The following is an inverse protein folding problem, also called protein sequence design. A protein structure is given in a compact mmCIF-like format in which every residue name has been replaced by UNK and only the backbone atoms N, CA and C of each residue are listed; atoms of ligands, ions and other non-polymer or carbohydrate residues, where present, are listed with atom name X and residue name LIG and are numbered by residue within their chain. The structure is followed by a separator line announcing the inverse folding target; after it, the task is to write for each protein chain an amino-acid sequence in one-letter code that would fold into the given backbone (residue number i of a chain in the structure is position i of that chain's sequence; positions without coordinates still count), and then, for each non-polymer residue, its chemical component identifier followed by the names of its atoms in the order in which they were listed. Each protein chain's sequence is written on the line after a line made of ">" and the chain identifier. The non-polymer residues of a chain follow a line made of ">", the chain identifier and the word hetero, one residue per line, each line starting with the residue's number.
data_IF_929481376081
#
_entry.id   IF_929481376081
#
_cell.length_a   1.000
_cell.length_b   1.000
_cell.length_c   1.000
_cell.angle_alpha   90.00
_cell.angle_beta   90.00
_cell.angle_gamma   90.00
#
_symmetry.space_group_name_H-M   'P 1'
#
loop_
_entity.id
_entity.type
_entity.pdbx_description
1 polymer ?
#
# COMPACT_ATOMS: atom_id res chain seq x y z
N UNK A 1 97.15 21.39 9.05
CA UNK A 1 97.18 20.49 9.74
C UNK A 1 96.48 19.18 9.92
N UNK A 2 97.33 18.12 9.72
CA UNK A 2 97.35 16.38 9.86
C UNK A 2 96.05 15.90 8.79
N UNK A 3 95.98 15.31 7.74
CA UNK A 3 96.30 14.44 7.29
C UNK A 3 95.25 12.89 7.89
N UNK A 4 95.24 11.53 7.13
CA UNK A 4 94.01 11.21 6.04
C UNK A 4 93.60 9.75 6.46
N UNK A 5 93.69 8.92 5.59
CA UNK A 5 93.16 7.84 5.27
C UNK A 5 91.57 6.86 5.04
N UNK A 6 91.19 6.43 3.56
CA UNK A 6 91.74 5.41 3.06
C UNK A 6 90.50 4.74 3.52
N UNK A 7 89.09 3.63 2.87
CA UNK A 7 89.83 2.30 2.28
C UNK A 7 88.48 2.13 1.32
N UNK A 8 88.82 1.84 -0.31
CA UNK A 8 87.97 0.71 -0.92
C UNK A 8 87.39 -1.00 -0.31
N UNK A 9 86.68 -0.85 -0.84
CA UNK A 9 85.44 -2.02 -1.24
C UNK A 9 84.62 -2.57 -1.76
N UNK A 10 84.17 -2.41 -2.81
CA UNK A 10 83.10 -3.67 -3.58
C UNK A 10 82.04 -4.41 -2.91
N UNK A 11 80.68 -4.45 -3.34
CA UNK A 11 79.98 -5.72 -3.93
C UNK A 11 78.83 -5.28 -4.30
N UNK A 12 78.74 -5.97 -5.79
CA UNK A 12 77.66 -6.64 -6.33
C UNK A 12 76.30 -7.08 -5.75
N UNK A 13 74.84 -6.19 -5.74
CA UNK A 13 74.33 -7.61 -5.69
C UNK A 13 72.99 -6.71 -6.37
N UNK A 14 72.47 -7.55 -7.84
CA UNK A 14 70.71 -7.68 -8.08
C UNK A 14 69.65 -6.74 -7.28
N UNK A 15 68.99 -5.88 -8.61
CA UNK A 15 68.15 -5.27 -8.02
C UNK A 15 66.74 -6.46 -8.56
N UNK A 16 66.40 -7.01 -7.30
CA UNK A 16 65.19 -7.85 -7.55
C UNK A 16 64.24 -7.12 -7.51
N UNK A 17 63.51 -7.06 -9.00
CA UNK A 17 62.07 -6.17 -8.90
C UNK A 17 60.83 -7.24 -8.18
N UNK A 18 60.43 -6.93 -6.95
CA UNK A 18 59.69 -7.55 -6.22
C UNK A 18 58.02 -6.91 -6.52
N UNK A 19 57.24 -7.62 -7.86
CA UNK A 19 56.38 -7.35 -8.57
C UNK A 19 55.13 -8.35 -7.08
N UNK A 20 54.29 -7.70 -6.30
CA UNK A 20 53.36 -8.17 -5.36
C UNK A 20 51.98 -8.09 -6.40
N UNK A 21 52.10 -9.40 -6.81
CA UNK A 21 50.32 -9.51 -7.38
C UNK A 21 49.40 -9.37 -6.27
N UNK A 22 48.91 -8.26 -6.16
CA UNK A 22 47.63 -7.95 -5.59
C UNK A 22 46.13 -8.56 -5.87
N UNK A 23 46.37 -9.98 -5.56
CA UNK A 23 44.86 -10.35 -6.56
C UNK A 23 43.61 -9.70 -5.45
N UNK A 24 42.96 -8.67 -6.01
CA UNK A 24 42.22 -8.34 -5.74
C UNK A 24 40.79 -9.39 -5.65
N UNK A 25 40.75 -10.38 -4.51
CA UNK A 25 39.66 -10.66 -4.98
C UNK A 25 38.33 -9.70 -4.49
N UNK A 26 37.72 -9.56 -5.87
CA UNK A 26 36.41 -8.83 -6.10
C UNK A 26 35.25 -9.56 -5.32
N UNK A 27 34.29 -9.28 -4.33
CA UNK A 27 33.73 -9.96 -3.49
C UNK A 27 32.56 -9.97 -5.29
N UNK A 28 32.48 -11.14 -5.12
CA UNK A 28 31.00 -11.92 -6.00
C UNK A 28 30.05 -11.27 -5.24
N UNK A 29 29.43 -9.92 -5.74
CA UNK A 29 28.21 -9.92 -6.17
C UNK A 29 27.38 -10.41 -6.56
N UNK A 30 26.67 -11.56 -6.25
CA UNK A 30 25.73 -11.79 -7.04
C UNK A 30 24.19 -11.01 -6.88
N UNK A 31 24.52 -10.66 -7.90
CA UNK A 31 23.74 -9.57 -8.57
C UNK A 31 22.35 -10.67 -8.29
N UNK A 32 21.41 -10.18 -7.36
CA UNK A 32 20.12 -10.46 -6.77
C UNK A 32 19.21 -9.64 -8.50
N UNK A 33 18.97 -10.83 -8.95
CA UNK A 33 17.99 -10.56 -10.32
C UNK A 33 17.05 -9.92 -10.02
N UNK A 34 16.40 -8.99 -9.95
CA UNK A 34 15.36 -8.37 -9.90
C UNK A 34 14.40 -9.50 -9.89
N UNK A 35 13.25 -10.10 -9.31
CA UNK A 35 12.29 -11.14 -9.99
C UNK A 35 11.65 -10.16 -11.31
N UNK A 36 11.72 -10.93 -12.53
CA UNK A 36 11.40 -10.53 -13.81
C UNK A 36 9.86 -10.46 -12.99
N UNK A 37 9.10 -10.07 -13.61
CA UNK A 37 7.23 -9.97 -13.71
C UNK A 37 6.95 -10.73 -14.80
N UNK A 38 6.08 -11.67 -14.50
CA UNK A 38 5.37 -12.50 -15.33
C UNK A 38 4.21 -11.65 -15.59
N UNK A 39 3.58 -11.17 -16.50
CA UNK A 39 2.67 -10.47 -16.74
C UNK A 39 1.73 -11.28 -17.90
N UNK A 40 0.13 -10.62 -17.67
CA UNK A 40 -0.41 -11.08 -18.78
C UNK A 40 -1.66 -10.09 -19.00
N UNK A 41 -2.12 -9.90 -20.43
CA UNK A 41 -3.04 -8.65 -19.99
C UNK A 41 -4.70 -9.78 -20.45
N UNK A 42 -5.47 -9.31 -19.45
CA UNK A 42 -6.77 -10.31 -19.92
C UNK A 42 -8.31 -9.43 -19.47
N UNK A 43 -8.49 -9.01 -20.77
CA UNK A 43 -9.80 -8.43 -20.61
C UNK A 43 -9.72 -7.14 -20.92
N UNK A 44 -8.18 -6.36 -21.78
CA UNK A 44 -7.53 -5.51 -21.65
C UNK A 44 -6.74 -5.13 -20.28
N UNK A 45 -6.92 -5.55 -19.67
CA UNK A 45 -6.12 -5.30 -17.65
C UNK A 45 -4.64 -6.01 -17.98
N UNK A 46 -4.13 -5.44 -17.49
CA UNK A 46 -2.40 -6.18 -16.64
C UNK A 46 -2.61 -6.67 -15.39
N UNK A 47 -2.14 -7.76 -15.40
CA UNK A 47 -2.13 -9.14 -14.00
C UNK A 47 -1.29 -9.17 -14.26
N UNK A 48 -0.97 -9.36 -12.83
CA UNK A 48 0.71 -9.80 -12.87
C UNK A 48 0.62 -12.02 -11.97
N UNK A 49 1.36 -12.46 -11.94
CA UNK A 49 0.94 -13.84 -11.73
C UNK A 49 1.37 -14.36 -10.30
N UNK A 50 0.64 -15.05 -9.74
CA UNK A 50 1.03 -15.33 -7.76
C UNK A 50 2.61 -15.83 -7.96
N UNK A 51 3.00 -16.97 -9.05
CA UNK A 51 4.76 -17.04 -9.19
C UNK A 51 5.68 -16.29 -8.97
N UNK A 52 5.55 -14.82 -9.43
CA UNK A 52 6.10 -13.40 -9.65
C UNK A 52 5.73 -12.64 -8.06
N UNK A 53 4.75 -12.85 -7.43
CA UNK A 53 4.02 -12.42 -6.52
C UNK A 53 4.80 -13.05 -5.10
N UNK A 54 4.06 -14.51 -5.30
CA UNK A 54 5.48 -15.18 -4.10
C UNK A 54 7.19 -15.36 -4.29
N UNK A 55 7.47 -14.66 -5.55
CA UNK A 55 9.34 -14.49 -5.26
C UNK A 55 9.09 -13.24 -5.11
N UNK A 56 8.90 -12.15 -5.58
CA UNK A 56 8.90 -10.70 -5.23
C UNK A 56 8.81 -10.62 -3.80
N UNK A 57 7.51 -10.79 -2.96
CA UNK A 57 7.54 -10.83 -1.75
C UNK A 57 7.87 -12.35 -0.73
N UNK A 58 8.83 -12.74 -1.48
CA UNK A 58 9.81 -13.91 -0.64
C UNK A 58 8.79 -14.60 0.23
N UNK A 59 7.53 -15.49 -0.40
CA UNK A 59 6.79 -16.25 0.05
C UNK A 59 7.43 -17.79 -0.04
N UNK A 60 8.01 -18.43 0.94
CA UNK A 60 8.26 -19.46 1.21
C UNK A 60 7.45 -20.70 1.00
N UNK A 61 5.82 -20.52 1.14
CA UNK A 61 5.15 -21.40 0.62
C UNK A 61 4.01 -20.73 -0.63
N UNK A 62 3.84 -21.73 -1.12
CA UNK A 62 2.17 -21.74 -2.09
C UNK A 62 2.03 -22.62 -2.45
N UNK A 63 0.75 -22.73 -2.04
CA UNK A 63 -0.45 -24.09 -2.41
C UNK A 63 -1.28 -23.62 -3.27
N UNK A 64 -1.88 -24.79 -3.86
CA UNK A 64 -3.11 -24.67 -4.65
C UNK A 64 -3.99 -25.47 -4.33
N UNK A 65 -4.92 -25.54 -3.99
CA UNK A 65 -6.69 -26.38 -3.93
C UNK A 65 -7.73 -25.55 -3.86
N UNK A 66 -8.24 -27.07 -4.64
CA UNK A 66 -9.71 -26.47 -5.97
C UNK A 66 -9.44 -24.54 -6.34
N UNK A 67 -10.11 -23.49 -5.78
CA UNK A 67 -10.06 -22.44 -6.13
C UNK A 67 -9.36 -21.51 -5.21
N UNK A 68 -8.81 -22.17 -4.22
CA UNK A 68 -7.93 -21.27 -2.86
C UNK A 68 -6.40 -21.67 -3.78
N UNK A 69 -5.72 -20.71 -3.04
CA UNK A 69 -4.26 -20.17 -3.66
C UNK A 69 -3.82 -19.61 -2.22
N UNK A 70 -2.90 -20.25 -1.53
CA UNK A 70 -2.50 -19.80 -0.55
C UNK A 70 -0.64 -19.60 -0.51
N UNK A 71 -0.55 -18.01 -0.25
CA UNK A 71 0.87 -17.88 -0.01
C UNK A 71 1.62 -17.62 1.46
N UNK A 72 2.65 -18.53 1.53
CA UNK A 72 2.77 -17.88 3.24
C UNK A 72 3.89 -17.41 3.18
N UNK A 73 4.81 -16.70 4.03
CA UNK A 73 5.62 -16.44 4.95
C UNK A 73 5.51 -16.59 6.13
N UNK A 74 7.38 -16.44 6.96
CA UNK A 74 7.00 -15.92 8.78
C UNK A 74 6.34 -15.22 8.97
N UNK A 75 6.02 -13.63 8.12
CA UNK A 75 5.31 -12.35 8.82
C UNK A 75 3.66 -12.85 8.40
N UNK A 76 3.33 -13.43 7.26
CA UNK A 76 2.24 -13.08 6.48
C UNK A 76 1.22 -14.35 5.83
N UNK A 77 0.29 -14.65 5.99
CA UNK A 77 -0.67 -15.75 4.98
C UNK A 77 -1.52 -14.54 3.84
N UNK A 78 -1.57 -14.73 3.23
CA UNK A 78 -2.41 -14.43 1.84
C UNK A 78 -2.89 -15.44 1.57
N UNK A 79 -4.46 -15.28 1.53
CA UNK A 79 -5.36 -16.52 0.90
C UNK A 79 -5.92 -16.14 -0.70
N UNK A 80 -6.14 -15.92 -1.51
CA UNK A 80 -6.74 -15.90 -2.10
C UNK A 80 -7.90 -17.07 -3.73
N UNK A 81 -8.91 -16.20 -3.66
CA UNK A 81 -10.38 -17.37 -4.42
C UNK A 81 -9.82 -16.98 -6.02
N UNK A 82 -9.44 -17.87 -6.43
CA UNK A 82 -9.65 -17.75 -8.55
C UNK A 82 -11.28 -17.82 -8.41
N UNK A 83 -11.12 -16.87 -9.40
CA UNK A 83 -12.58 -16.16 -10.27
C UNK A 83 -13.11 -15.67 -9.13
N UNK A 84 -12.62 -15.69 -8.09
CA UNK A 84 -13.45 -14.34 -6.90
C UNK A 84 -12.16 -12.69 -6.78
N UNK A 85 -13.50 -12.09 -6.20
CA UNK A 85 -12.38 -11.24 -5.76
C UNK A 85 -11.75 -10.80 -3.59
N UNK A 86 -12.01 -11.99 -3.16
CA UNK A 86 -11.85 -12.21 -1.81
C UNK A 86 -10.42 -12.48 -1.79
N UNK A 87 -9.34 -11.93 -1.13
CA UNK A 87 -8.34 -11.93 -0.65
C UNK A 87 -8.07 -11.75 1.16
N UNK A 88 -7.67 -12.78 1.68
CA UNK A 88 -7.11 -12.88 3.08
C UNK A 88 -6.14 -12.53 3.16
N UNK A 89 -5.68 -11.48 4.30
CA UNK A 89 -4.40 -11.41 4.72
C UNK A 89 -4.26 -11.29 5.97
N UNK A 90 -3.65 -12.40 6.85
CA UNK A 90 -3.51 -12.66 8.46
C UNK A 90 -4.70 -12.29 8.65
N UNK A 91 -5.82 -13.42 8.01
CA UNK A 91 -7.25 -13.44 8.38
C UNK A 91 -8.40 -12.03 8.17
N UNK A 92 -7.63 -10.84 7.94
CA UNK A 92 -8.34 -9.65 7.17
C UNK A 92 -8.67 -9.92 6.01
N UNK A 93 -10.13 -9.52 5.62
CA UNK A 93 -10.39 -9.50 4.13
C UNK A 93 -10.31 -8.37 3.72
N UNK A 94 -10.03 -8.37 2.13
CA UNK A 94 -9.82 -7.23 1.36
C UNK A 94 -10.25 -7.53 -0.07
N UNK A 95 -11.15 -6.78 -0.24
CA UNK A 95 -11.64 -7.17 -1.38
C UNK A 95 -11.22 -6.69 -2.61
N UNK A 96 -10.74 -7.24 -3.30
CA UNK A 96 -10.26 -6.94 -4.81
C UNK A 96 -10.81 -6.34 -5.85
N UNK A 97 -10.74 -5.56 -6.17
CA UNK A 97 -11.30 -4.39 -7.75
C UNK A 97 -11.41 -5.55 -8.98
N UNK A 98 -10.44 -6.68 -9.06
CA UNK A 98 -10.74 -7.15 -9.87
C UNK A 98 -10.74 -8.94 -9.41
N UNK A 99 -11.25 -9.69 -10.12
CA UNK A 99 -11.10 -11.41 -9.67
C UNK A 99 -9.71 -12.03 -10.23
N UNK A 100 -9.43 -12.80 -9.43
CA UNK A 100 -8.50 -13.33 -9.46
C UNK A 100 -8.52 -14.58 -10.89
N UNK A 101 -7.52 -14.44 -11.53
CA UNK A 101 -7.86 -14.94 -12.85
C UNK A 101 -7.25 -16.03 -13.25
N UNK A 102 -7.18 -17.40 -14.23
CA UNK A 102 -6.39 -18.68 -14.73
C UNK A 102 -5.62 -17.81 -16.15
N UNK A 103 -4.39 -17.58 -16.30
CA UNK A 103 -3.84 -17.63 -17.80
C UNK A 103 -2.65 -18.74 -18.04
N UNK A 104 -3.04 -19.69 -18.70
CA UNK A 104 -1.89 -20.70 -19.08
C UNK A 104 -1.44 -21.49 -17.79
N UNK A 105 -3.01 -22.05 -17.19
CA UNK A 105 -2.65 -22.21 -15.99
C UNK A 105 -1.99 -22.24 -14.69
N UNK A 106 -2.11 -21.12 -14.50
CA UNK A 106 -1.41 -19.93 -13.71
C UNK A 106 -2.50 -19.13 -13.10
N UNK A 107 -2.15 -19.25 -11.74
CA UNK A 107 -3.08 -17.62 -10.97
C UNK A 107 -2.33 -16.21 -11.41
N UNK A 108 -3.24 -15.59 -11.53
CA UNK A 108 -2.92 -14.13 -11.70
C UNK A 108 -3.71 -12.95 -10.62
N UNK A 109 -3.20 -12.30 -10.36
CA UNK A 109 -3.96 -10.96 -9.60
C UNK A 109 -3.80 -9.55 -10.83
N UNK A 110 -4.80 -9.11 -10.50
CA UNK A 110 -5.03 -7.61 -10.92
C UNK A 110 -3.89 -6.64 -11.09
N UNK A 111 -3.02 -6.10 -11.63
CA UNK A 111 -1.53 -5.11 -11.29
C UNK A 111 -2.22 -4.53 -10.22
N UNK A 112 -3.34 -3.24 -10.60
CA UNK A 112 -3.95 -2.32 -9.61
C UNK A 112 -4.22 -2.94 -8.15
N UNK A 113 -4.61 -4.19 -8.36
CA UNK A 113 -4.81 -4.77 -6.74
C UNK A 113 -3.72 -5.02 -5.86
N UNK A 114 -2.45 -5.22 -7.21
CA UNK A 114 -1.20 -5.73 -6.10
C UNK A 114 -0.63 -4.67 -5.71
N UNK A 115 -0.43 -3.30 -6.84
CA UNK A 115 0.16 -2.10 -6.27
C UNK A 115 -0.99 -1.10 -5.09
N UNK A 116 -1.88 -1.56 -4.85
CA UNK A 116 -3.15 -0.23 -4.49
C UNK A 116 -3.54 -1.29 -3.28
N UNK A 117 -4.05 -2.85 -2.91
CA UNK A 117 -4.26 -3.29 -1.79
C UNK A 117 -3.40 -4.58 -1.30
N UNK A 118 -2.51 -4.69 -2.22
CA UNK A 118 -1.68 -5.98 -1.37
C UNK A 118 -0.07 -5.55 -1.23
N UNK A 119 1.09 -4.65 -1.84
CA UNK A 119 1.86 -4.01 -2.07
C UNK A 119 2.02 -3.59 -0.56
N UNK A 120 0.84 -2.00 -0.03
CA UNK A 120 0.74 -1.81 1.07
C UNK A 120 0.54 -2.44 1.85
N UNK A 121 0.28 -3.60 2.09
CA UNK A 121 -0.14 -4.56 3.17
C UNK A 121 1.61 -5.57 3.79
N UNK A 122 2.02 -6.05 2.14
CA UNK A 122 3.59 -6.33 2.15
C UNK A 122 4.10 -5.86 2.45
N UNK A 123 4.47 -4.68 2.51
CA UNK A 123 5.51 -3.98 2.57
C UNK A 123 4.98 -2.50 2.92
N UNK A 124 4.59 -1.79 4.21
CA UNK A 124 4.15 -0.55 4.59
C UNK A 124 4.76 0.57 4.67
N UNK A 125 6.37 -0.08 4.53
CA UNK A 125 7.45 1.07 4.56
C UNK A 125 7.84 1.58 3.13
N UNK A 126 7.50 0.70 2.33
CA UNK A 126 8.02 0.53 0.63
C UNK A 126 7.36 2.08 -0.17
N UNK A 127 6.16 2.36 0.49
CA UNK A 127 5.61 3.83 -0.05
C UNK A 127 6.66 5.23 -0.49
N UNK A 128 7.32 4.79 -1.11
CA UNK A 128 8.43 6.09 -1.54
C UNK A 128 7.39 7.26 -1.77
N UNK A 129 7.58 8.37 -0.97
CA UNK A 129 6.97 9.64 -0.64
C UNK A 129 5.63 9.51 -0.22
N UNK A 130 5.12 8.58 0.93
CA UNK A 130 4.35 9.03 1.85
C UNK A 130 4.47 10.18 2.42
N UNK A 131 3.81 11.20 2.48
CA UNK A 131 4.15 12.03 3.05
C UNK A 131 3.44 12.29 4.30
N UNK A 132 4.35 13.06 5.16
CA UNK A 132 3.79 13.08 6.35
C UNK A 132 2.40 13.81 6.82
N UNK A 133 1.38 13.67 6.70
CA UNK A 133 0.20 14.36 7.40
C UNK A 133 -0.18 14.58 8.77
N UNK A 134 0.00 15.92 9.00
CA UNK A 134 -0.41 16.63 10.13
C UNK A 134 -2.09 17.13 10.62
N UNK A 135 -2.84 16.87 9.65
CA UNK A 135 -4.14 17.50 9.16
C UNK A 135 -5.25 16.32 9.25
N UNK A 136 -6.04 16.07 9.96
CA UNK A 136 -6.75 14.88 10.07
C UNK A 136 -8.56 15.62 9.55
N UNK A 137 -9.19 15.60 8.86
CA UNK A 137 -10.62 15.57 8.22
C UNK A 137 -11.64 14.85 9.02
N UNK A 138 -12.13 14.78 9.94
CA UNK A 138 -13.83 14.10 10.17
C UNK A 138 -14.54 14.21 9.60
N UNK A 139 -15.18 13.49 8.69
CA UNK A 139 -16.77 13.61 8.52
C UNK A 139 -17.64 12.54 9.00
N UNK A 140 -18.52 12.87 10.18
CA UNK A 140 -19.46 12.64 10.82
C UNK A 140 -20.73 12.54 9.81
N UNK A 141 -20.93 11.47 8.62
CA UNK A 141 -22.07 10.99 8.42
C UNK A 141 -23.12 11.59 8.28
N UNK A 142 -24.20 11.64 7.38
CA UNK A 142 -25.54 12.25 7.53
C UNK A 142 -25.65 13.53 8.15
N UNK A 143 -26.87 14.12 9.05
CA UNK A 143 -27.06 15.21 10.03
C UNK A 143 -28.25 16.35 9.75
N UNK A 144 -28.93 16.53 10.94
CA UNK A 144 -29.90 17.39 10.84
C UNK A 144 -31.13 16.37 9.90
N UNK A 145 -31.51 17.24 8.92
CA UNK A 145 -32.77 16.50 7.92
C UNK A 145 -32.02 15.45 7.28
N UNK A 146 -31.05 14.43 7.54
CA UNK A 146 -30.43 13.34 6.72
C UNK A 146 -30.30 12.68 8.82
N UNK A 147 -30.95 11.45 8.62
CA UNK A 147 -30.75 11.30 10.22
C UNK A 147 -30.00 9.92 9.57
N UNK A 148 -29.49 9.01 8.23
CA UNK A 148 -28.83 8.38 7.90
C UNK A 148 -30.10 7.49 8.76
N UNK A 149 -29.45 5.75 8.66
CA UNK A 149 -29.54 4.43 9.33
C UNK A 149 -30.60 4.73 10.30
N UNK A 150 -31.56 3.47 10.80
CA UNK A 150 -31.89 4.06 12.84
C UNK A 150 -32.60 2.24 12.61
N UNK A 151 -32.29 2.08 14.06
CA UNK A 151 -32.57 1.32 15.27
C UNK A 151 -33.31 1.77 16.23
N UNK A 152 -33.34 0.82 17.53
CA UNK A 152 -33.89 1.01 18.12
C UNK A 152 -33.36 2.08 19.49
N UNK A 153 -31.96 1.82 18.98
CA UNK A 153 -30.92 3.20 20.22
C UNK A 153 -31.30 4.30 19.81
N UNK A 154 -31.42 4.41 18.29
CA UNK A 154 -31.39 5.71 17.80
C UNK A 154 -30.98 6.12 16.13
N UNK A 155 -30.59 6.95 16.01
CA UNK A 155 -30.46 7.78 14.04
C UNK A 155 -28.40 7.41 13.95
N UNK A 156 -28.10 6.98 13.12
CA UNK A 156 -27.06 6.98 12.62
C UNK A 156 -26.29 7.99 12.96
N UNK A 157 -26.64 9.49 11.92
CA UNK A 157 -26.09 10.64 12.47
C UNK A 157 -25.73 11.03 13.81
N UNK A 158 -26.54 10.54 15.17
CA UNK A 158 -25.86 10.71 16.18
C UNK A 158 -24.63 9.88 16.33
N UNK A 159 -24.87 8.52 16.44
CA UNK A 159 -23.64 7.73 16.68
C UNK A 159 -22.04 8.12 15.90
N UNK A 160 -22.29 8.85 14.86
CA UNK A 160 -21.69 9.14 13.76
C UNK A 160 -20.68 10.53 14.53
N UNK A 161 -21.63 11.17 14.89
CA UNK A 161 -21.65 12.85 15.52
C UNK A 161 -20.38 11.83 17.26
N UNK A 162 -21.11 11.72 17.89
CA UNK A 162 -20.36 11.24 18.83
C UNK A 162 -18.78 10.33 19.11
N UNK A 163 -18.61 9.64 17.77
CA UNK A 163 -17.54 8.78 17.63
C UNK A 163 -16.57 9.88 17.24
N UNK A 164 -17.30 10.43 16.09
CA UNK A 164 -15.91 11.87 15.56
C UNK A 164 -15.81 12.66 16.57
N UNK A 165 -16.61 12.82 17.57
CA UNK A 165 -15.89 14.01 18.87
C UNK A 165 -15.16 13.34 19.37
N UNK A 166 -15.17 11.68 20.46
CA UNK A 166 -14.55 10.67 20.74
C UNK A 166 -13.16 10.57 19.92
N UNK A 167 -12.91 10.52 18.46
CA UNK A 167 -11.92 10.38 17.59
C UNK A 167 -11.20 11.91 17.53
N UNK A 168 -11.43 12.98 17.88
CA UNK A 168 -10.87 14.19 17.68
C UNK A 168 -9.91 14.55 18.78
N UNK A 169 -10.76 14.17 20.23
CA UNK A 169 -10.22 14.54 21.08
C UNK A 169 -8.62 13.49 21.27
N UNK A 170 -8.82 12.02 21.07
CA UNK A 170 -7.62 11.42 20.87
C UNK A 170 -7.00 11.72 19.71
N UNK A 171 -7.21 12.12 18.67
CA UNK A 171 -5.99 12.65 17.82
C UNK A 171 -5.42 13.93 18.40
N UNK A 172 -6.18 14.91 18.50
CA UNK A 172 -5.85 16.64 19.14
C UNK A 172 -4.90 16.31 20.11
N UNK A 173 -5.05 15.29 21.09
CA UNK A 173 -4.12 14.95 22.45
C UNK A 173 -2.84 14.19 21.88
N UNK A 174 -2.84 14.23 20.48
CA UNK A 174 -1.52 12.93 20.16
C UNK A 174 -0.96 14.38 18.92
N UNK A 175 -1.71 15.37 18.98
CA UNK A 175 -0.71 16.59 18.16
C UNK A 175 -1.28 17.01 16.95
N UNK A 176 -2.42 15.61 16.09
CA UNK A 176 -2.85 16.20 15.03
C UNK A 176 -3.65 17.53 15.23
N UNK A 177 -3.95 18.37 13.74
CA UNK A 177 -4.96 19.19 13.88
C UNK A 177 -5.93 18.24 13.15
N UNK A 178 -7.37 18.42 14.13
CA UNK A 178 -8.44 18.08 13.36
C UNK A 178 -9.74 18.92 12.75
N UNK A 179 -10.00 18.82 11.86
CA UNK A 179 -11.08 19.63 11.19
C UNK A 179 -12.24 18.42 10.84
N UNK A 180 -13.67 18.68 11.60
CA UNK A 180 -14.93 18.44 11.61
C UNK A 180 -15.89 19.03 10.23
N UNK A 181 -16.33 18.09 9.51
CA UNK A 181 -17.32 18.79 8.12
C UNK A 181 -18.52 18.99 9.31
N UNK A 182 -18.93 18.79 10.62
CA UNK A 182 -20.21 19.27 11.15
C UNK A 182 -19.85 18.88 12.86
N UNK A 183 -19.82 19.66 13.58
CA UNK A 183 -19.58 19.40 15.20
C UNK A 183 -20.62 19.50 15.76
N UNK A 184 -22.34 19.46 15.09
CA UNK A 184 -23.50 19.61 15.76
C UNK A 184 -24.67 18.73 14.89
N UNK A 185 -25.73 18.46 15.54
CA UNK A 185 -26.65 17.57 14.56
C UNK A 185 -27.22 18.75 13.51
N UNK A 186 -26.40 18.55 12.87
CA UNK A 186 -26.93 19.68 11.01
C UNK A 186 -26.25 19.02 9.65
N UNK A 187 -27.15 19.32 8.98
CA UNK A 187 -27.02 18.43 7.42
C UNK A 187 -25.91 19.21 6.74
N UNK A 188 -25.28 18.97 6.10
CA UNK A 188 -24.09 19.17 5.52
C UNK A 188 -24.13 18.51 3.83
N UNK A 189 -24.00 19.16 3.04
CA UNK A 189 -24.25 18.53 1.36
C UNK A 189 -23.17 17.63 1.53
N UNK A 190 -23.12 16.78 0.21
CA UNK A 190 -22.00 15.56 -0.02
C UNK A 190 -20.84 16.58 -0.53
N UNK A 191 -21.19 17.19 -1.68
CA UNK A 191 -20.37 18.69 -1.98
C UNK A 191 -19.63 19.70 -1.23
N UNK A 192 -20.59 20.11 0.06
CA UNK A 192 -20.16 21.10 0.53
C UNK A 192 -18.79 20.20 2.08
N UNK A 193 -18.94 18.85 1.82
CA UNK A 193 -18.15 18.07 3.10
C UNK A 193 -16.56 18.06 1.90
N UNK A 194 -16.97 17.83 0.51
CA UNK A 194 -15.74 17.91 -0.53
C UNK A 194 -15.22 19.33 -0.70
N UNK A 195 -16.19 20.24 -0.79
CA UNK A 195 -15.82 21.40 -0.32
C UNK A 195 -14.69 22.00 0.68
N UNK A 196 -15.20 21.40 2.34
CA UNK A 196 -14.52 21.44 3.24
C UNK A 196 -12.73 20.58 3.13
N UNK A 197 -13.03 19.74 2.58
CA UNK A 197 -11.55 18.99 2.51
C UNK A 197 -10.65 19.90 1.78
N UNK A 198 -11.77 20.50 -0.09
CA UNK A 198 -10.39 21.04 -0.75
C UNK A 198 -10.34 22.74 -0.28
N UNK A 199 -10.47 22.58 0.77
CA UNK A 199 -10.37 23.80 1.35
C UNK A 199 -8.91 23.83 2.54
N UNK A 200 -8.52 22.92 2.61
CA UNK A 200 -7.25 22.81 3.32
C UNK A 200 -6.28 22.92 2.70
N UNK A 201 -4.82 23.12 3.12
CA UNK A 201 -3.76 23.52 2.30
C UNK A 201 -2.85 22.65 2.28
N UNK A 202 -2.72 22.10 3.88
CA UNK A 202 -1.59 20.97 4.47
C UNK A 202 -2.29 19.82 3.94
N UNK A 203 -1.21 19.19 3.99
CA UNK A 203 -1.36 17.63 3.94
C UNK A 203 -2.71 16.68 4.80
N UNK A 204 -3.33 16.28 4.25
CA UNK A 204 -4.33 15.58 5.34
C UNK A 204 -5.13 14.58 4.89
N UNK A 205 -5.22 13.93 5.63
CA UNK A 205 -6.45 12.01 5.44
C UNK A 205 -7.58 12.68 5.56
N UNK A 206 -8.72 12.51 5.06
CA UNK A 206 -10.05 12.41 5.36
C UNK A 206 -10.43 11.04 5.73
N UNK A 207 -11.58 10.96 6.90
CA UNK A 207 -12.26 9.97 6.86
C UNK A 207 -13.47 10.15 7.63
N UNK A 208 -14.22 9.81 7.16
CA UNK A 208 -15.85 9.36 6.84
C UNK A 208 -16.07 8.65 7.84
N UNK A 209 -17.16 8.73 8.82
CA UNK A 209 -17.97 8.01 9.99
C UNK A 209 -19.12 7.57 9.41
N UNK A 210 -19.52 6.02 9.24
CA UNK A 210 -20.27 5.86 9.29
C UNK A 210 -20.83 4.55 10.26
N UNK A 211 -22.47 4.46 10.22
CA UNK A 211 -22.77 3.09 10.87
C UNK A 211 -23.63 2.76 9.77
N UNK A 212 -23.32 1.42 9.04
CA UNK A 212 -23.63 1.01 7.96
C UNK A 212 -25.09 -0.31 8.97
N UNK A 213 -26.15 -0.17 7.62
CA UNK A 213 -27.06 -0.83 7.97
C UNK A 213 -26.87 -2.45 7.20
N UNK A 214 -27.54 -3.22 7.73
CA UNK A 214 -28.17 -4.43 6.74
C UNK A 214 -28.71 -5.43 7.19
N UNK A 215 -29.06 -6.67 6.99
CA UNK A 215 -29.22 -7.90 6.93
C UNK A 215 -29.23 -8.09 8.26
N UNK A 216 -30.03 -8.85 9.16
CA UNK A 216 -30.04 -9.16 10.90
C UNK A 216 -28.90 -9.85 10.69
N UNK A 217 -27.92 -10.39 10.01
CA UNK A 217 -26.93 -11.25 10.45
C UNK A 217 -25.40 -10.06 10.01
N UNK A 218 -25.56 -8.66 9.13
CA UNK A 218 -24.62 -8.46 8.82
C UNK A 218 -24.22 -7.99 10.07
N UNK A 219 -22.95 -7.84 10.18
CA UNK A 219 -21.59 -7.28 11.65
C UNK A 219 -20.56 -7.16 11.26
N UNK A 220 -19.72 -6.12 11.91
CA UNK A 220 -18.48 -6.00 11.50
C UNK A 220 -18.05 -4.75 11.71
N UNK A 221 -17.04 -4.35 11.15
CA UNK A 221 -16.79 -3.09 10.27
C UNK A 221 -15.69 -3.55 8.86
N UNK A 222 -15.89 -2.35 8.46
CA UNK A 222 -15.90 -2.43 6.86
C UNK A 222 -14.83 -1.53 6.73
N UNK A 223 -14.15 -1.31 5.83
CA UNK A 223 -13.33 0.24 5.21
C UNK A 223 -13.44 0.76 3.59
N UNK A 224 -14.07 1.10 3.24
CA UNK A 224 -13.48 1.78 1.85
C UNK A 224 -13.00 2.93 1.72
N UNK A 225 -11.97 2.62 0.39
CA UNK A 225 -11.60 3.57 0.00
C UNK A 225 -11.86 3.65 -1.22
N UNK A 226 -11.27 5.15 -1.78
CA UNK A 226 -11.73 5.41 -3.43
C UNK A 226 -11.24 4.75 -3.96
N UNK A 227 -12.12 4.35 -4.96
CA UNK A 227 -12.04 3.63 -5.78
C UNK A 227 -10.96 3.94 -7.11
N UNK A 228 -9.91 3.16 -7.57
CA UNK A 228 -8.48 3.38 -8.55
C UNK A 228 -8.95 3.97 -9.95
N UNK A 229 -8.59 5.10 -10.54
CA UNK A 229 -9.30 4.90 -11.61
C UNK A 229 -9.61 3.83 -12.44
N UNK A 230 -10.28 3.70 -13.38
CA UNK A 230 -11.17 2.38 -14.25
C UNK A 230 -11.41 1.27 -13.57
N UNK A 231 -12.24 1.56 -12.16
CA UNK A 231 -12.41 0.72 -10.83
C UNK A 231 -13.92 1.14 -10.70
N UNK A 232 -15.14 0.71 -10.69
CA UNK A 232 -16.20 1.42 -10.68
C UNK A 232 -16.34 0.95 -9.07
N UNK A 233 -17.06 2.22 -8.54
CA UNK A 233 -17.76 1.88 -6.71
C UNK A 233 -18.38 0.96 -6.37
N UNK A 234 -18.22 0.34 -5.07
CA UNK A 234 -18.33 -0.64 -5.02
C UNK A 234 -20.15 -0.88 -5.34
N UNK A 235 -20.69 -1.74 -5.74
CA UNK A 235 -22.22 -2.16 -6.56
C UNK A 235 -22.44 -1.42 -7.15
N UNK A 236 -21.54 -0.62 -7.87
CA UNK A 236 -21.77 0.35 -9.32
C UNK A 236 -21.03 -0.10 -10.50
N UNK A 237 -22.20 -0.31 -11.63
CA UNK A 237 -21.77 -0.23 -12.86
C UNK A 237 -20.39 0.42 -13.09
N UNK A 238 -19.68 0.56 -14.06
CA UNK A 238 -18.59 1.19 -15.19
C UNK A 238 -20.01 2.61 -15.61
N UNK A 239 -18.93 3.73 -14.63
CA UNK A 239 -19.38 4.76 -15.72
C UNK A 239 -18.22 5.09 -16.22
N UNK A 240 -18.47 6.74 -16.97
CA UNK A 240 -17.62 7.32 -17.89
C UNK A 240 -16.25 8.25 -16.32
N UNK A 241 -17.20 8.54 -15.20
CA UNK A 241 -16.21 9.08 -14.16
C UNK A 241 -15.14 8.32 -13.70
N UNK A 242 -15.71 6.75 -13.51
CA UNK A 242 -14.37 5.98 -13.08
C UNK A 242 -13.41 6.04 -13.96
N UNK A 243 -12.93 6.40 -15.18
CA UNK A 243 -11.54 6.77 -15.57
C UNK A 243 -11.24 7.99 -15.46
N UNK A 244 -11.70 8.84 -14.79
CA UNK A 244 -11.24 10.11 -14.75
C UNK A 244 -10.24 10.01 -13.85
N UNK A 245 -8.99 10.63 -14.31
CA UNK A 245 -7.69 10.20 -13.85
C UNK A 245 -7.75 11.42 -12.18
N UNK A 246 -7.84 10.83 -11.39
CA UNK A 246 -7.71 11.19 -9.78
C UNK A 246 -6.39 12.07 -10.19
N UNK A 247 -6.31 13.36 -9.93
CA UNK A 247 -5.00 13.72 -9.23
C UNK A 247 -4.25 13.39 -7.81
N UNK A 248 -4.02 12.19 -8.23
CA UNK A 248 -2.99 11.77 -6.88
C UNK A 248 -1.46 11.67 -7.19
N UNK A 249 -0.81 13.32 -7.43
CA UNK A 249 0.30 13.21 -7.36
C UNK A 249 1.18 12.23 -6.70
N UNK A 250 1.63 10.66 -7.23
CA UNK A 250 2.25 10.12 -7.08
C UNK A 250 2.30 8.83 -7.82
N UNK A 251 3.48 8.80 -8.82
CA UNK A 251 3.98 7.88 -9.69
C UNK A 251 4.81 7.01 -8.97
N UNK A 252 3.88 5.73 -8.73
CA UNK A 252 4.57 4.98 -8.00
C UNK A 252 5.13 3.54 -8.54
N UNK A 253 5.04 3.51 -9.74
CA UNK A 253 5.43 2.44 -11.20
C UNK A 253 6.25 2.81 -11.76
N UNK A 254 7.22 3.67 -11.61
CA UNK A 254 8.20 3.96 -12.58
C UNK A 254 9.78 3.46 -12.33
N UNK A 255 9.88 3.10 -10.87
CA UNK A 255 11.13 2.39 -10.84
C UNK A 255 10.71 1.13 -10.27
N UNK A 256 11.39 -0.19 -11.21
CA UNK A 256 12.15 -1.69 -10.68
C UNK A 256 12.79 -1.32 -9.24
N UNK A 257 12.64 -2.37 -8.20
CA UNK A 257 13.22 -2.24 -6.85
C UNK A 257 14.66 -1.31 -7.04
#
# INVERSE_FOLDING_TARGET
>A
MANPFTTFKRSRLFAAALMILLMVMAPAHCAETNPSWEVATIDGRQYVSLDSVKSAYKFTKMERSNKLVTLQNAKVSVKLNVGGQECLMNGVKFVLSHGIEISNGKPYVSQIDLAKLIDPVLRPNYIKNAGDFRTVILDPGHGGSDTGASNTLGYEAFYNLKVAGLVKSQLESKGFKVIMTRNSNVFVSLQGRVDIANAVKDEAIFVSIHFNSGGSHARGIETFTLSPPSVPHYGSGIKESDFATRMVTNTILQTSP
#
